data_IF_659614469669
#
_entry.id   IF_659614469669
#
_cell.length_a   1.000
_cell.length_b   1.000
_cell.length_c   1.000
_cell.angle_alpha   90.00
_cell.angle_beta   90.00
_cell.angle_gamma   90.00
#
_symmetry.space_group_name_H-M   'P 1'
#
loop_
_entity.id
_entity.type
_entity.pdbx_description
1 polymer ?
#
# COMPACT_ATOMS: atom_id res chain seq x y z
N UNK A 1 -18.87 6.70 3.24
CA UNK A 1 -19.33 5.38 3.22
C UNK A 1 -17.49 4.88 3.57
N UNK A 2 -17.77 4.09 4.57
CA UNK A 2 -16.54 3.53 5.21
C UNK A 2 -16.82 1.93 4.66
N UNK A 3 -15.36 2.04 3.87
CA UNK A 3 -15.24 0.75 3.22
C UNK A 3 -15.13 -0.58 4.61
N UNK A 4 -16.21 -1.20 5.08
CA UNK A 4 -16.47 -2.24 5.75
C UNK A 4 -15.74 -3.20 4.93
N UNK A 5 -15.05 -3.36 4.93
CA UNK A 5 -14.08 -4.86 4.67
C UNK A 5 -14.80 -5.98 5.79
N UNK A 6 -15.40 -6.45 5.69
CA UNK A 6 -16.36 -7.69 5.82
C UNK A 6 -15.59 -9.05 5.68
N UNK A 7 -14.24 -9.05 4.63
CA UNK A 7 -13.84 -10.07 4.35
C UNK A 7 -12.49 -10.22 5.14
N UNK A 8 -11.99 -11.02 6.02
CA UNK A 8 -10.62 -11.22 6.19
C UNK A 8 -9.60 -11.54 5.17
N UNK A 9 -8.08 -11.01 4.90
CA UNK A 9 -7.02 -11.53 4.64
C UNK A 9 -6.79 -12.82 4.82
N UNK A 10 -6.37 -14.14 3.87
CA UNK A 10 -5.88 -15.00 3.92
C UNK A 10 -4.16 -14.43 3.73
N UNK A 11 -3.67 -14.14 5.23
CA UNK A 11 -2.57 -13.53 5.64
C UNK A 11 -0.96 -14.47 5.25
N UNK A 12 -1.46 -16.04 5.00
CA UNK A 12 -0.83 -16.57 4.81
C UNK A 12 -0.32 -16.61 3.43
N UNK A 13 -1.26 -16.93 2.46
CA UNK A 13 -1.41 -17.21 1.15
C UNK A 13 -1.22 -15.59 0.81
N UNK A 14 -1.20 -14.58 1.40
CA UNK A 14 -0.79 -13.05 1.37
C UNK A 14 0.92 -12.64 0.95
N UNK A 15 1.60 -13.42 1.70
CA UNK A 15 2.64 -13.40 2.16
C UNK A 15 3.42 -14.10 1.32
N UNK A 16 3.05 -15.09 0.60
CA UNK A 16 3.72 -16.06 -0.22
C UNK A 16 3.64 -15.38 -1.66
N UNK A 17 2.81 -14.75 -2.18
CA UNK A 17 2.39 -14.05 -3.27
C UNK A 17 2.97 -12.83 -3.29
N UNK A 18 2.67 -12.06 -2.17
CA UNK A 18 2.76 -10.68 -2.10
C UNK A 18 4.39 -10.23 -2.40
N UNK A 19 5.19 -11.15 -1.39
CA UNK A 19 6.95 -11.43 -1.27
C UNK A 19 7.33 -11.50 -2.97
N UNK A 20 6.79 -11.61 -3.72
CA UNK A 20 7.31 -12.10 -5.59
C UNK A 20 7.40 -10.30 -5.69
N UNK A 21 6.73 -9.73 -5.38
CA UNK A 21 6.08 -8.22 -5.87
C UNK A 21 6.20 -6.89 -4.87
N UNK A 22 5.46 -6.91 -3.95
CA UNK A 22 5.12 -5.77 -2.62
C UNK A 22 6.21 -5.82 -1.68
N UNK A 23 6.89 -6.67 -1.35
CA UNK A 23 7.70 -6.35 -0.65
C UNK A 23 9.08 -6.24 -1.45
N UNK A 24 9.79 -6.26 -2.85
CA UNK A 24 10.42 -5.90 -3.13
C UNK A 24 10.89 -3.98 -3.43
N UNK A 25 9.33 -3.98 -3.80
CA UNK A 25 9.03 -2.52 -3.69
C UNK A 25 9.06 -1.93 -2.37
N UNK A 26 8.75 -2.61 -1.73
CA UNK A 26 8.87 -1.89 0.27
C UNK A 26 10.09 -1.98 0.31
N UNK A 27 10.98 -2.13 0.07
CA UNK A 27 12.26 -2.37 0.15
C UNK A 27 13.01 -1.61 -0.56
N UNK A 28 12.50 -1.20 -2.01
CA UNK A 28 12.89 0.05 -2.66
C UNK A 28 12.03 1.09 -2.15
N UNK A 29 11.23 1.29 -0.99
CA UNK A 29 11.33 2.71 -0.60
C UNK A 29 11.71 3.17 0.67
N UNK A 30 12.24 1.83 1.22
CA UNK A 30 12.97 1.99 2.33
C UNK A 30 14.00 2.76 2.04
N UNK A 31 14.94 2.82 0.88
CA UNK A 31 15.80 3.01 0.77
C UNK A 31 15.82 4.82 -0.37
N UNK A 32 14.74 5.39 0.01
CA UNK A 32 14.33 6.46 -0.08
C UNK A 32 15.19 7.47 0.53
N UNK A 33 15.58 7.26 1.74
CA UNK A 33 15.76 8.02 2.53
C UNK A 33 17.30 7.55 3.31
N UNK A 34 18.06 8.39 3.79
CA UNK A 34 19.15 7.88 5.22
C UNK A 34 18.44 8.18 6.31
N UNK A 35 18.75 6.51 6.74
CA UNK A 35 17.92 6.46 7.99
C UNK A 35 19.02 6.59 9.82
N UNK A 36 18.48 7.04 10.74
CA UNK A 36 19.78 7.27 11.57
C UNK A 36 19.36 6.05 12.83
N UNK A 37 18.89 5.68 12.73
CA UNK A 37 18.52 4.71 13.81
C UNK A 37 17.88 4.79 14.80
N UNK A 38 16.74 5.92 15.34
CA UNK A 38 16.46 6.73 16.15
C UNK A 38 14.87 7.35 15.95
N UNK A 39 14.58 6.90 14.67
CA UNK A 39 13.57 7.70 14.10
C UNK A 39 12.17 6.88 14.46
N UNK A 40 11.24 7.61 14.70
CA UNK A 40 9.84 7.05 15.35
C UNK A 40 8.85 7.30 14.17
N UNK A 41 8.86 5.69 13.51
CA UNK A 41 7.95 5.49 12.22
C UNK A 41 6.44 5.04 12.44
N UNK A 42 5.62 5.45 11.27
CA UNK A 42 4.60 4.32 11.53
C UNK A 42 4.27 3.84 9.98
N UNK A 43 4.24 2.39 10.38
CA UNK A 43 4.01 1.54 8.92
C UNK A 43 2.50 1.76 8.48
N UNK A 44 1.69 2.75 7.70
CA UNK A 44 0.49 2.78 7.48
C UNK A 44 0.12 1.23 6.38
N UNK A 45 -0.64 0.35 6.96
CA UNK A 45 -1.15 -0.42 6.13
C UNK A 45 0.04 -1.63 6.37
N UNK A 46 0.27 -1.78 7.34
CA UNK A 46 1.48 -2.88 7.20
C UNK A 46 1.12 -4.45 7.14
N UNK A 47 0.17 -4.60 6.74
CA UNK A 47 -0.31 -6.13 6.69
C UNK A 47 0.41 -6.91 7.50
N UNK A 48 1.01 -8.06 7.23
CA UNK A 48 1.33 -8.75 7.68
C UNK A 48 2.53 -8.73 8.23
N UNK A 49 3.14 -7.60 8.47
CA UNK A 49 4.57 -6.96 8.88
C UNK A 49 5.82 -7.28 8.39
N UNK A 50 5.96 -7.92 6.71
CA UNK A 50 6.78 -8.09 6.41
C UNK A 50 7.88 -7.28 6.09
N UNK A 51 7.64 -5.69 5.74
CA UNK A 51 8.55 -4.77 5.89
C UNK A 51 8.64 -3.77 6.98
N UNK A 52 7.86 -4.41 8.02
CA UNK A 52 7.74 -3.75 8.92
C UNK A 52 8.87 -4.16 9.59
N UNK A 53 9.58 -5.31 9.71
CA UNK A 53 10.52 -6.05 10.38
C UNK A 53 12.03 -5.42 9.60
N UNK A 54 11.92 -5.20 8.50
CA UNK A 54 13.00 -4.26 8.20
C UNK A 54 12.84 -2.65 8.51
N UNK A 55 11.79 -2.06 8.07
CA UNK A 55 11.61 -0.65 9.28
C UNK A 55 12.08 -0.51 10.97
N UNK A 56 11.71 -2.00 11.41
CA UNK A 56 12.34 -2.42 13.37
C UNK A 56 13.67 -2.20 13.22
N UNK A 57 14.54 -2.88 11.81
CA UNK A 57 16.03 -2.94 11.94
C UNK A 57 16.52 -1.65 11.65
N UNK A 58 15.75 -0.86 10.55
CA UNK A 58 16.45 0.50 10.43
C UNK A 58 16.58 1.40 11.48
N UNK A 59 15.62 1.10 12.16
CA UNK A 59 15.54 2.02 13.71
C UNK A 59 15.55 1.65 15.08
N UNK A 60 16.59 0.87 15.30
CA UNK A 60 17.16 -0.15 16.51
C UNK A 60 16.53 1.19 18.06
N UNK A 61 16.95 1.97 17.79
CA UNK A 61 16.89 2.69 18.98
C UNK A 61 15.82 3.46 18.94
N UNK A 62 14.76 3.63 17.71
CA UNK A 62 13.35 4.63 17.43
C UNK A 62 12.41 3.53 17.84
N UNK A 63 11.36 3.57 16.99
CA UNK A 63 10.09 3.22 17.67
C UNK A 63 9.38 2.54 16.08
N UNK A 64 8.61 2.20 15.94
CA UNK A 64 7.81 1.48 14.59
C UNK A 64 6.40 1.20 15.25
N UNK A 65 5.45 2.50 14.70
CA UNK A 65 3.73 2.12 15.14
C UNK A 65 3.42 1.01 13.70
N UNK A 66 3.24 -0.23 13.72
CA UNK A 66 3.10 -1.09 13.00
C UNK A 66 0.89 -1.10 12.61
N UNK A 67 0.41 -0.67 11.67
CA UNK A 67 -1.13 -0.28 11.58
C UNK A 67 -1.89 -1.02 10.22
N UNK A 68 -2.62 -1.59 10.74
CA UNK A 68 -3.39 -1.96 9.94
C UNK A 68 -4.90 -2.67 10.58
N UNK A 69 -5.62 -2.69 9.81
CA UNK A 69 -7.24 -2.34 9.86
C UNK A 69 -7.97 -3.79 9.94
N UNK A 70 -7.28 -5.01 9.04
CA UNK A 70 -7.52 -6.11 9.32
C UNK A 70 -7.11 -7.22 10.44
N UNK A 71 -8.07 -7.75 10.32
CA UNK A 71 -7.88 -8.56 11.76
C UNK A 71 -6.57 -9.68 11.72
N UNK A 72 -6.84 -10.25 10.55
CA UNK A 72 -5.53 -11.67 10.42
C UNK A 72 -4.49 -10.74 9.86
N UNK A 73 -4.43 -10.05 9.14
CA UNK A 73 -3.05 -9.41 9.39
C UNK A 73 -2.58 -8.75 10.44
N UNK A 74 -3.04 -8.27 11.43
CA UNK A 74 -2.49 -7.87 12.67
C UNK A 74 -2.22 -8.87 13.52
N UNK A 75 -3.01 -10.32 13.13
CA UNK A 75 -2.72 -11.89 14.09
C UNK A 75 -1.30 -11.98 13.30
N UNK A 76 -1.27 -11.68 11.83
CA UNK A 76 0.04 -12.39 11.51
C UNK A 76 1.24 -11.80 11.69
N UNK A 77 0.82 -10.49 11.79
CA UNK A 77 2.54 -9.46 11.98
C UNK A 77 2.53 -9.68 13.76
N UNK A 78 1.62 -9.86 14.36
CA UNK A 78 2.35 -10.19 15.93
C UNK A 78 3.15 -11.44 15.56
N UNK A 79 2.42 -12.52 15.03
CA UNK A 79 3.58 -13.51 15.04
C UNK A 79 5.04 -13.40 14.25
N UNK A 80 4.65 -12.60 13.17
CA UNK A 80 5.95 -12.09 12.69
C UNK A 80 7.25 -10.99 12.84
N UNK A 81 6.49 -10.60 13.95
CA UNK A 81 7.35 -9.45 14.65
C UNK A 81 7.28 -9.44 16.13
N UNK A 82 7.46 -10.37 16.94
CA UNK A 82 7.66 -10.81 18.00
C UNK A 82 8.97 -10.99 18.83
N UNK A 83 10.09 -10.44 18.16
CA UNK A 83 11.07 -10.22 18.55
C UNK A 83 11.74 -9.03 18.20
N UNK A 84 10.89 -7.67 18.08
CA UNK A 84 11.06 -6.61 17.84
C UNK A 84 10.20 -5.88 18.56
N UNK A 85 11.57 -5.11 20.05
CA UNK A 85 10.69 -4.76 20.95
C UNK A 85 10.41 -3.15 20.59
N UNK A 86 10.92 -2.60 19.87
CA UNK A 86 10.80 -1.57 19.24
C UNK A 86 9.15 -1.22 18.21
N UNK A 87 8.71 -2.51 18.35
CA UNK A 87 7.32 -2.52 17.51
C UNK A 87 6.08 -2.76 18.32
N UNK A 88 5.24 -1.31 17.85
CA UNK A 88 4.01 -1.73 18.27
C UNK A 88 2.71 -2.03 17.50
N UNK A 89 2.23 -3.03 17.83
CA UNK A 89 0.91 -3.49 17.01
C UNK A 89 -0.18 -2.81 16.94
N UNK A 90 -1.26 -2.08 16.19
CA UNK A 90 -2.36 -1.79 15.96
C UNK A 90 -2.99 -1.78 15.26
N UNK A 91 -4.25 -2.36 15.71
CA UNK A 91 -5.59 -2.33 14.93
C UNK A 91 -6.21 -1.33 14.39
N UNK A 92 -6.28 -0.59 13.19
CA UNK A 92 -7.03 0.85 13.44
C UNK A 92 -6.94 0.84 11.87
N UNK A 93 -7.62 1.69 11.33
CA UNK A 93 -7.45 2.40 10.22
C UNK A 93 -6.45 4.02 10.34
N UNK A 94 -5.62 3.78 9.77
CA UNK A 94 -4.41 4.62 9.35
C UNK A 94 -5.53 6.34 9.35
N UNK A 95 -6.33 6.46 8.62
CA UNK A 95 -7.41 7.24 8.48
C UNK A 95 -8.09 8.09 10.05
N UNK A 96 -8.12 7.37 11.31
CA UNK A 96 -8.80 7.43 12.45
C UNK A 96 -7.56 7.43 13.30
N UNK A 97 -6.29 7.07 13.66
CA UNK A 97 -5.50 6.49 14.29
C UNK A 97 -5.08 7.70 15.04
N UNK A 98 -4.75 8.17 16.58
CA UNK A 98 -4.34 8.85 17.42
C UNK A 98 -3.22 7.99 17.33
N UNK A 99 -1.79 8.82 17.78
CA UNK A 99 -0.28 7.90 18.42
C UNK A 99 -0.47 9.10 18.86
N UNK A 100 0.51 8.75 20.55
CA UNK A 100 0.65 9.31 21.60
C UNK A 100 2.18 10.40 21.29
N UNK A 101 2.72 10.01 20.13
CA UNK A 101 3.99 11.31 19.65
C UNK A 101 3.50 11.44 18.62
N UNK A 102 4.24 12.34 18.03
CA UNK A 102 4.95 12.77 16.61
C UNK A 102 5.90 11.89 15.99
N UNK A 103 5.52 12.15 14.90
CA UNK A 103 6.69 10.82 13.99
C UNK A 103 7.42 11.80 12.91
N UNK A 104 8.55 11.22 12.49
CA UNK A 104 9.58 11.33 11.93
C UNK A 104 9.11 10.80 10.68
N UNK A 105 8.57 9.61 10.83
CA UNK A 105 8.24 9.57 9.10
C UNK A 105 6.95 8.49 8.87
N UNK A 106 6.04 8.37 8.09
CA UNK A 106 5.26 8.01 8.07
C UNK A 106 5.03 6.85 6.12
N UNK A 107 5.78 5.51 6.51
CA UNK A 107 5.62 4.68 5.87
C UNK A 107 4.63 4.23 5.23
N UNK A 108 4.26 3.57 4.29
CA UNK A 108 2.85 3.17 3.12
C UNK A 108 3.55 2.23 2.35
N UNK A 109 3.38 1.51 2.02
CA UNK A 109 3.77 0.44 0.63
C UNK A 109 2.79 -0.73 0.54
N UNK A 110 1.66 -0.41 -0.82
CA UNK A 110 0.70 -1.15 -1.27
C UNK A 110 -0.84 -1.17 -0.70
N UNK A 111 -1.22 0.27 0.18
CA UNK A 111 -1.75 0.79 1.07
C UNK A 111 -2.93 1.59 0.46
N UNK A 112 -2.13 2.93 0.60
CA UNK A 112 -3.08 4.07 0.28
C UNK A 112 -4.36 3.70 -0.86
N UNK A 113 -3.74 2.57 -1.78
CA UNK A 113 -5.06 2.96 -2.84
C UNK A 113 -6.48 1.89 -2.68
N UNK A 114 -6.15 1.40 -0.94
CA UNK A 114 -7.83 1.00 -0.62
C UNK A 114 -8.20 1.87 0.08
N UNK A 115 -8.08 3.25 0.27
CA UNK A 115 -8.52 4.82 0.66
C UNK A 115 -9.55 5.52 -0.52
N UNK A 116 -10.54 5.49 -0.35
CA UNK A 116 -11.20 6.72 -1.31
C UNK A 116 -10.51 8.09 -1.28
N UNK A 117 -11.08 8.54 -0.24
CA UNK A 117 -10.17 9.67 0.57
C UNK A 117 -9.16 9.98 0.99
N UNK A 118 -8.23 10.27 -0.03
CA UNK A 118 -6.92 10.52 -0.15
C UNK A 118 -6.24 12.23 0.97
N UNK A 119 -7.49 12.96 0.71
CA UNK A 119 -7.40 14.57 1.34
C UNK A 119 -7.71 14.03 2.98
N UNK A 120 -8.56 13.74 3.03
CA UNK A 120 -8.34 12.85 5.54
C UNK A 120 -7.12 12.22 5.32
N UNK A 121 -6.78 11.09 4.24
CA UNK A 121 -5.37 10.71 4.73
C UNK A 121 -4.29 11.62 4.51
N UNK A 122 -4.06 12.25 4.24
CA UNK A 122 -2.96 13.15 3.75
C UNK A 122 -3.12 14.31 5.06
N UNK A 123 -4.13 14.29 5.22
CA UNK A 123 -4.11 15.38 6.35
C UNK A 123 -4.39 14.87 7.87
N UNK A 124 -4.68 13.59 8.10
CA UNK A 124 -3.75 12.66 9.19
C UNK A 124 -3.06 12.52 9.48
N UNK A 125 -2.34 12.03 8.44
CA UNK A 125 -0.71 12.34 8.05
C UNK A 125 0.01 13.45 8.10
N UNK A 126 -0.17 14.58 7.74
CA UNK A 126 0.17 16.06 8.32
C UNK A 126 0.01 16.22 9.97
N UNK A 127 -0.74 15.66 10.52
CA UNK A 127 -1.63 16.21 11.78
C UNK A 127 -0.37 15.29 12.61
N UNK A 128 -0.28 14.01 12.29
CA UNK A 128 1.41 13.09 13.43
C UNK A 128 2.38 13.09 12.63
N UNK A 129 2.91 14.28 11.54
CA UNK A 129 4.25 14.48 11.50
C UNK A 129 4.48 15.18 12.54
N UNK A 130 5.59 15.80 12.68
CA UNK A 130 6.51 16.69 13.39
C UNK A 130 6.85 17.55 12.66
N UNK A 131 6.67 18.96 13.12
CA UNK A 131 6.95 20.26 12.34
C UNK A 131 8.59 20.21 12.05
N UNK A 132 9.09 20.49 11.60
CA UNK A 132 10.20 20.93 11.45
C UNK A 132 10.67 22.27 12.00
N UNK A 133 11.14 22.08 13.27
CA UNK A 133 11.47 23.45 13.89
C UNK A 133 12.47 24.26 13.51
N UNK A 134 12.29 25.71 12.19
CA UNK A 134 12.66 26.32 12.16
C UNK A 134 13.70 27.47 12.94
N UNK A 135 13.28 26.73 14.45
CA UNK A 135 14.05 27.76 15.72
C UNK A 135 15.57 27.24 15.86
N UNK A 136 16.03 26.54 15.21
CA UNK A 136 17.58 25.80 15.55
C UNK A 136 18.40 26.76 14.90
N UNK A 137 18.36 28.00 14.51
CA UNK A 137 19.47 28.79 14.13
C UNK A 137 20.26 29.05 15.21
N UNK A 138 20.89 28.58 15.41
CA UNK A 138 22.32 28.79 16.64
C UNK A 138 22.41 30.13 16.59
N UNK A 139 22.08 30.43 17.73
CA UNK A 139 22.66 32.01 18.71
C UNK A 139 23.68 31.46 19.16
N UNK A 140 25.33 31.85 18.73
CA UNK A 140 26.19 32.40 19.04
C UNK A 140 27.22 30.84 18.81
N UNK A 141 28.14 31.20 17.90
CA UNK A 141 29.81 31.04 17.69
C UNK A 141 30.09 31.37 15.99
N UNK A 142 30.70 32.24 16.17
CA UNK A 142 31.10 32.28 14.69
C UNK A 142 32.23 31.93 14.42
N UNK A 143 31.84 30.32 13.74
CA UNK A 143 32.77 29.38 13.30
C UNK A 143 32.11 28.95 11.86
N UNK A 144 32.43 29.44 10.55
CA UNK A 144 31.69 28.87 9.26
C UNK A 144 32.61 27.78 9.40
N UNK A 145 31.34 26.72 9.49
CA UNK A 145 31.30 25.27 8.99
C UNK A 145 30.85 25.18 8.06
N UNK A 146 31.09 24.69 7.00
CA UNK A 146 30.35 24.21 5.97
C UNK A 146 29.64 22.89 5.94
N UNK A 147 29.40 22.10 7.35
CA UNK A 147 28.41 21.62 7.28
C UNK A 147 27.13 21.71 7.85
N UNK A 148 26.14 22.16 6.76
CA UNK A 148 24.88 22.30 6.85
C UNK A 148 24.26 21.03 7.21
N UNK A 149 24.05 20.94 8.48
CA UNK A 149 23.85 20.18 9.16
C UNK A 149 22.49 19.56 8.98
N UNK A 150 22.00 18.27 8.38
CA UNK A 150 20.73 17.95 7.61
C UNK A 150 19.43 17.88 9.02
N UNK A 151 18.83 18.69 8.82
CA UNK A 151 18.06 18.72 9.65
C UNK A 151 16.65 17.59 9.27
N UNK A 152 16.76 16.62 10.13
CA UNK A 152 15.80 15.28 9.53
C UNK A 152 14.54 15.82 9.17
N UNK A 153 14.14 16.41 8.36
CA UNK A 153 13.04 17.15 8.11
C UNK A 153 11.69 15.36 7.94
N UNK A 154 10.66 15.87 8.40
CA UNK A 154 9.58 14.44 8.82
C UNK A 154 8.80 14.63 7.61
N UNK A 155 8.71 13.43 6.92
CA UNK A 155 8.21 12.88 5.92
C UNK A 155 7.38 11.63 5.71
N UNK A 156 6.65 11.92 4.31
CA UNK A 156 5.71 10.57 4.12
C UNK A 156 7.51 9.83 2.93
N UNK A 157 6.98 8.66 3.19
CA UNK A 157 7.18 7.93 2.42
C UNK A 157 6.65 6.65 1.46
N UNK A 158 5.68 6.78 0.44
CA UNK A 158 4.44 6.26 0.27
C UNK A 158 4.85 5.50 -1.24
N UNK A 159 4.10 4.20 -1.33
CA UNK A 159 4.27 3.73 -2.31
C UNK A 159 2.77 3.37 -2.69
N UNK A 160 1.69 2.94 -3.89
CA UNK A 160 0.35 2.50 -3.92
C UNK A 160 0.58 1.96 -5.36
N UNK A 161 -0.69 1.43 -5.70
CA UNK A 161 -1.51 1.61 -6.82
C UNK A 161 -1.18 3.28 -7.58
N UNK A 162 -1.24 3.57 -8.80
CA UNK A 162 -1.18 4.26 -9.19
C UNK A 162 -2.60 4.55 -10.42
N UNK A 163 -2.31 5.99 -10.83
CA UNK A 163 -3.72 5.86 -12.19
C UNK A 163 -3.21 4.79 -13.56
N UNK A 164 -3.72 3.86 -13.78
CA UNK A 164 -3.83 2.75 -14.76
C UNK A 164 -2.99 1.49 -14.25
N UNK A 165 -2.95 1.25 -13.11
CA UNK A 165 -2.63 0.00 -12.03
C UNK A 165 -2.95 -1.19 -12.46
N UNK A 166 -3.04 -2.24 -13.38
CA UNK A 166 -3.51 -3.38 -13.39
C UNK A 166 -4.80 -3.39 -14.94
N UNK A 167 -4.37 -1.96 -15.49
CA UNK A 167 -5.87 -1.64 -16.45
C UNK A 167 -6.71 -2.99 -17.00
N UNK A 168 -4.95 -3.41 -17.51
CA UNK A 168 -5.86 -4.91 -18.66
C UNK A 168 -6.81 -6.02 -17.67
N UNK A 169 -6.03 -6.40 -16.47
CA UNK A 169 -6.84 -7.42 -15.42
C UNK A 169 -8.59 -6.34 -14.70
N UNK A 170 -8.28 -5.56 -14.97
CA UNK A 170 -9.47 -4.83 -14.48
C UNK A 170 -10.22 -4.46 -15.34
N UNK A 171 -10.07 -4.13 -16.90
CA UNK A 171 -10.69 -4.45 -17.92
C UNK A 171 -11.53 -5.96 -18.20
N UNK A 172 -10.90 -6.88 -17.77
CA UNK A 172 -11.46 -8.32 -18.18
C UNK A 172 -12.61 -8.27 -16.61
N UNK A 173 -11.86 -8.11 -15.71
CA UNK A 173 -12.98 -8.23 -14.35
C UNK A 173 -14.14 -7.52 -14.77
N UNK A 174 -14.25 -6.48 -14.66
CA UNK A 174 -15.16 -5.46 -15.47
C UNK A 174 -16.07 -6.39 -16.53
N UNK A 175 -15.75 -6.93 -17.45
CA UNK A 175 -16.54 -7.52 -18.76
C UNK A 175 -17.14 -8.97 -18.18
N UNK A 176 -16.25 -9.69 -17.09
CA UNK A 176 -16.94 -10.84 -15.96
C UNK A 176 -18.34 -10.11 -15.62
N UNK A 177 -18.04 -8.95 -14.62
CA UNK A 177 -19.11 -8.23 -13.36
C UNK A 177 -20.38 -8.26 -14.21
N UNK A 178 -19.87 -7.37 -15.97
CA UNK A 178 -21.46 -7.17 -16.48
C UNK A 178 -21.83 -8.54 -17.24
N UNK A 179 -21.12 -9.59 -17.42
CA UNK A 179 -22.49 -10.80 -18.02
C UNK A 179 -23.50 -10.93 -16.93
N UNK A 180 -24.00 -11.99 -18.18
CA UNK A 180 -25.30 -12.32 -17.29
C UNK A 180 -25.62 -13.12 -16.60
N UNK A 181 -24.50 -13.79 -16.22
CA UNK A 181 -23.98 -14.70 -15.15
C UNK A 181 -24.00 -13.91 -13.89
N UNK A 182 -23.43 -12.28 -13.86
CA UNK A 182 -22.51 -12.18 -12.66
C UNK A 182 -23.10 -10.75 -12.20
N UNK A 183 -23.79 -10.17 -13.67
CA UNK A 183 -24.38 -8.38 -13.47
C UNK A 183 -25.58 -8.43 -12.49
N UNK A 184 -25.83 -9.19 -11.75
CA UNK A 184 -26.73 -9.20 -10.79
C UNK A 184 -26.33 -8.99 -9.19
N UNK A 185 -25.26 -9.62 -9.19
CA UNK A 185 -24.68 -9.38 -8.26
C UNK A 185 -23.72 -8.02 -7.99
N UNK A 186 -23.40 -7.83 -9.07
CA UNK A 186 -22.32 -6.34 -9.51
C UNK A 186 -23.01 -5.06 -9.34
N UNK A 187 -24.75 -5.11 -9.35
CA UNK A 187 -25.34 -3.93 -9.67
C UNK A 187 -25.26 -2.76 -8.95
N UNK A 188 -25.27 -2.37 -7.95
CA UNK A 188 -24.75 -1.31 -6.84
C UNK A 188 -23.23 -0.75 -6.60
N UNK A 189 -22.37 -2.48 -7.22
CA UNK A 189 -21.13 -2.10 -6.73
C UNK A 189 -20.16 -1.34 -7.14
N UNK A 190 -19.14 -0.86 -6.17
CA UNK A 190 -17.97 0.19 -6.44
C UNK A 190 -16.91 -0.47 -6.40
N UNK A 191 -15.93 0.21 -7.30
CA UNK A 191 -14.57 -0.20 -7.51
C UNK A 191 -14.22 0.12 -5.87
N UNK A 192 -13.37 -0.35 -5.38
CA UNK A 192 -12.67 -0.39 -4.25
C UNK A 192 -11.29 0.58 -3.78
N UNK A 193 -11.10 0.78 -5.42
CA UNK A 193 -9.98 1.20 -5.43
C UNK A 193 -9.97 2.97 -6.15
N UNK A 194 -8.54 3.10 -5.44
CA UNK A 194 -8.73 4.44 -6.00
C UNK A 194 -7.34 4.55 -6.20
N UNK A 195 -7.21 5.02 -7.42
CA UNK A 195 -5.91 4.86 -8.73
C UNK A 195 -5.57 5.98 -8.24
N UNK A 196 -4.77 7.05 -7.89
CA UNK A 196 -4.91 8.52 -7.75
C UNK A 196 -3.37 8.64 -8.80
N UNK A 197 -3.78 9.95 -9.80
CA UNK A 197 -2.74 10.50 -10.63
C UNK A 197 -1.68 11.11 -9.88
N UNK A 198 -0.45 11.51 -10.63
CA UNK A 198 0.75 11.92 -9.64
C UNK A 198 0.38 13.16 -9.48
N UNK A 199 -0.35 14.18 -10.69
CA UNK A 199 -0.09 15.50 -10.46
C UNK A 199 -1.69 15.87 -9.49
N UNK A 200 -2.44 15.48 -9.43
CA UNK A 200 -3.52 15.53 -8.64
C UNK A 200 -3.13 15.24 -7.29
N UNK A 201 -2.54 14.49 -6.92
CA UNK A 201 -1.76 14.02 -5.68
C UNK A 201 -0.67 14.82 -5.23
N UNK A 202 -0.08 15.69 -6.34
CA UNK A 202 0.85 16.51 -5.82
C UNK A 202 0.59 17.19 -5.30
N UNK A 203 -0.32 17.88 -6.35
CA UNK A 203 -1.23 19.07 -5.90
C UNK A 203 -1.76 19.45 -4.92
N UNK A 204 -2.82 18.16 -4.41
CA UNK A 204 -3.11 17.59 -2.91
C UNK A 204 -2.14 17.97 -1.59
N UNK A 205 -0.55 17.37 -1.98
CA UNK A 205 -0.08 17.29 -1.03
C UNK A 205 0.54 18.78 -0.39
N UNK A 206 0.55 19.42 -1.54
CA UNK A 206 0.81 21.18 -1.68
C UNK A 206 -0.39 21.94 -0.81
N UNK A 207 -1.46 21.83 -1.26
CA UNK A 207 -2.54 22.64 -0.54
C UNK A 207 -2.93 22.23 0.43
N UNK A 208 -2.05 21.20 1.12
CA UNK A 208 -2.30 20.40 2.95
C UNK A 208 -0.70 21.34 3.67
N UNK A 209 0.26 21.73 2.50
CA UNK A 209 0.96 22.03 2.99
C UNK A 209 2.32 21.90 3.34
N UNK A 210 2.26 20.30 2.61
CA UNK A 210 3.73 19.60 1.84
C UNK A 210 4.47 20.52 1.22
N UNK A 211 6.01 20.15 1.52
CA UNK A 211 6.66 20.67 0.99
C UNK A 211 7.77 19.86 0.30
N UNK A 212 8.70 20.10 -0.70
CA UNK A 212 9.65 19.46 -1.51
C UNK A 212 8.97 18.10 -2.15
N UNK A 213 7.53 17.91 -2.49
CA UNK A 213 7.16 16.55 -2.72
C UNK A 213 7.59 16.38 -4.12
N UNK A 214 7.71 15.21 -4.26
CA UNK A 214 8.13 13.68 -5.46
C UNK A 214 6.99 13.32 -5.70
N UNK A 215 6.12 13.53 -6.66
CA UNK A 215 5.01 11.98 -6.91
C UNK A 215 5.29 11.92 -7.97
N UNK A 216 5.40 10.70 -8.91
CA UNK A 216 5.36 10.41 -9.56
C UNK A 216 5.08 8.71 -9.92
N UNK A 217 4.31 8.98 -11.32
CA UNK A 217 3.93 6.97 -11.87
C UNK A 217 5.04 6.32 -12.24
N UNK A 218 5.49 5.38 -11.59
CA UNK A 218 6.16 4.12 -12.24
C UNK A 218 5.41 2.89 -12.82
N UNK A 219 5.80 2.97 -14.44
CA UNK A 219 5.27 1.57 -14.71
C UNK A 219 6.38 0.31 -14.70
N UNK A 220 5.48 -0.97 -14.01
CA UNK A 220 6.52 -2.44 -14.28
C UNK A 220 5.44 -3.94 -14.47
N UNK A 221 6.40 -4.10 -15.31
CA UNK A 221 5.81 -5.66 -16.16
C UNK A 221 6.06 -6.80 -14.90
N UNK A 222 5.66 -7.19 -13.99
CA UNK A 222 6.06 -8.26 -13.38
C UNK A 222 5.14 -9.51 -14.19
N UNK A 223 6.21 -10.57 -14.50
CA UNK A 223 6.07 -11.91 -15.04
C UNK A 223 5.75 -13.03 -13.85
N UNK A 224 4.91 -13.21 -13.44
CA UNK A 224 4.76 -14.62 -12.30
C UNK A 224 5.58 -16.18 -13.04
N UNK A 225 5.96 -16.68 -11.84
CA UNK A 225 6.38 -18.28 -12.85
C UNK A 225 5.53 -19.10 -13.23
N UNK A 226 4.43 -19.22 -12.84
CA UNK A 226 3.78 -19.99 -13.50
C UNK A 226 2.16 -19.98 -13.37
N UNK A 227 1.00 -20.07 -13.86
CA UNK A 227 -0.47 -20.18 -13.49
C UNK A 227 -0.64 -19.90 -12.60
N UNK A 228 -0.21 -21.23 -11.57
CA UNK A 228 -0.84 -21.74 -10.56
C UNK A 228 -0.40 -20.39 -9.40
N UNK A 229 0.94 -20.19 -9.76
CA UNK A 229 1.10 -18.70 -8.90
C UNK A 229 0.41 -17.13 -9.01
N UNK A 230 0.09 -17.32 -10.74
CA UNK A 230 -0.48 -16.23 -11.10
C UNK A 230 -1.82 -16.08 -10.56
N UNK A 231 -2.80 -17.03 -10.69
CA UNK A 231 -4.19 -17.76 -9.90
C UNK A 231 -4.15 -16.96 -8.75
N UNK A 232 -3.41 -17.71 -7.98
CA UNK A 232 -3.25 -17.54 -6.46
C UNK A 232 -3.12 -16.05 -6.32
N UNK A 233 -2.17 -15.27 -6.80
CA UNK A 233 -2.37 -13.65 -6.68
C UNK A 233 -3.37 -13.14 -6.99
N UNK A 234 -4.03 -13.54 -8.07
CA UNK A 234 -5.17 -13.06 -8.47
C UNK A 234 -6.59 -13.35 -7.96
N UNK A 235 -5.99 -14.12 -7.14
CA UNK A 235 -7.97 -14.31 -6.64
C UNK A 235 -7.34 -14.16 -5.05
N UNK A 236 -5.78 -13.94 -4.65
CA UNK A 236 -5.56 -13.43 -3.23
C UNK A 236 -6.06 -11.74 -2.99
N UNK A 237 -5.10 -11.00 -4.40
CA UNK A 237 -4.73 -9.61 -3.81
C UNK A 237 -6.09 -8.80 -5.10
N UNK A 238 -5.99 -9.34 -6.09
CA UNK A 238 -6.71 -8.56 -7.22
C UNK A 238 -8.65 -8.72 -7.20
N UNK A 239 -8.39 -10.38 -6.91
CA UNK A 239 -10.34 -10.73 -7.35
C UNK A 239 -10.86 -10.13 -5.84
N UNK A 240 -10.29 -10.66 -4.64
CA UNK A 240 -10.82 -10.90 -3.70
C UNK A 240 -11.71 -9.51 -3.09
N UNK A 241 -12.26 -8.25 -3.53
CA UNK A 241 -13.05 -7.03 -3.73
C UNK A 241 -14.19 -7.62 -4.68
N UNK A 242 -14.14 -8.35 -6.17
CA UNK A 242 -15.45 -9.33 -6.29
C UNK A 242 -15.55 -10.39 -5.91
N UNK A 243 -14.76 -11.28 -5.52
CA UNK A 243 -15.24 -12.54 -4.61
C UNK A 243 -15.98 -12.12 -3.47
N UNK A 244 -15.49 -11.38 -2.85
CA UNK A 244 -16.58 -11.33 -1.12
C UNK A 244 -17.99 -10.96 -1.61
N UNK A 245 -18.34 -10.22 -2.65
CA UNK A 245 -19.95 -9.86 -3.05
C UNK A 245 -20.65 -11.10 -3.75
N UNK A 246 -19.61 -12.49 -4.05
CA UNK A 246 -20.01 -13.73 -4.65
C UNK A 246 -20.21 -14.66 -3.21
N UNK A 247 -20.66 -14.27 -1.97
CA UNK A 247 -20.74 -15.19 -0.61
C UNK A 247 -21.96 -15.12 -0.23
N UNK A 248 -22.93 -15.77 -1.27
CA UNK A 248 -23.96 -16.14 -0.51
C UNK A 248 -24.20 -17.28 -0.81
N UNK A 249 -25.01 -18.44 -0.31
CA UNK A 249 -25.25 -19.74 -0.27
C UNK A 249 -24.87 -20.74 -1.18
N UNK A 250 -24.60 -20.31 -2.55
CA UNK A 250 -23.66 -21.01 -3.36
C UNK A 250 -22.49 -20.10 -4.18
N UNK A 251 -21.81 -19.15 -3.00
CA UNK A 251 -20.51 -18.83 -3.25
C UNK A 251 -19.75 -19.40 -3.39
N UNK A 252 -19.15 -20.19 -2.82
CA UNK A 252 -18.07 -21.12 -3.50
C UNK A 252 -18.07 -21.56 -4.99
N UNK A 253 -19.17 -22.09 -5.33
CA UNK A 253 -19.49 -22.22 -6.77
C UNK A 253 -19.78 -20.78 -7.38
N UNK A 254 -19.86 -19.76 -7.30
CA UNK A 254 -19.87 -18.56 -8.08
C UNK A 254 -18.49 -18.53 -8.03
N UNK A 255 -17.82 -18.00 -6.74
CA UNK A 255 -16.17 -17.97 -6.73
C UNK A 255 -15.63 -18.39 -8.05
N UNK A 256 -15.74 -19.93 -7.90
CA UNK A 256 -14.75 -20.53 -8.74
C UNK A 256 -15.16 -20.27 -10.53
N UNK A 257 -16.52 -20.28 -10.57
CA UNK A 257 -16.87 -19.85 -11.87
C UNK A 257 -16.51 -18.76 -12.48
N UNK A 258 -16.34 -17.51 -11.62
CA UNK A 258 -15.86 -16.22 -11.78
C UNK A 258 -14.21 -16.27 -11.77
N UNK A 259 -13.68 -16.98 -11.29
CA UNK A 259 -11.87 -16.94 -11.47
C UNK A 259 -11.97 -18.15 -12.66
N UNK A 260 -12.47 -18.78 -13.00
CA UNK A 260 -12.38 -19.92 -14.17
C UNK A 260 -12.47 -18.72 -15.15
N UNK A 261 -13.31 -17.83 -15.71
CA UNK A 261 -14.07 -17.13 -16.42
C UNK A 261 -12.97 -16.18 -17.10
N UNK A 262 -12.45 -15.83 -15.84
CA UNK A 262 -11.20 -14.71 -15.56
C UNK A 262 -9.76 -15.58 -16.66
N UNK A 263 -9.75 -16.64 -16.04
CA UNK A 263 -8.27 -17.40 -16.66
C UNK A 263 -8.81 -18.05 -17.50
N UNK A 264 -9.77 -18.15 -18.22
CA UNK A 264 -10.38 -18.52 -19.47
C UNK A 264 -10.29 -17.44 -20.51
N UNK A 265 -10.54 -16.34 -20.18
CA UNK A 265 -10.03 -14.89 -21.09
C UNK A 265 -8.54 -14.71 -21.24
N UNK A 266 -7.92 -14.56 -19.92
CA UNK A 266 -6.44 -14.20 -19.60
C UNK A 266 -5.81 -15.56 -20.69
N UNK A 267 -6.31 -16.80 -21.02
CA UNK A 267 -5.45 -17.07 -22.05
C UNK A 267 -5.95 -17.35 -23.31
N UNK A 268 -7.11 -16.75 -23.80
CA UNK A 268 -7.63 -16.41 -25.34
C UNK A 268 -7.23 -15.18 -25.65
N UNK A 269 -7.27 -14.11 -24.65
CA UNK A 269 -6.17 -13.02 -24.99
C UNK A 269 -4.38 -12.99 -25.04
N UNK A 270 -4.07 -14.71 -24.47
CA UNK A 270 -2.56 -14.91 -25.05
C UNK A 270 -2.35 -15.49 -26.09
N UNK A 271 -3.12 -16.22 -26.51
CA UNK A 271 -3.62 -17.14 -27.58
C UNK A 271 -2.63 -17.00 -29.09
N UNK A 272 -2.44 -15.43 -29.43
CA UNK A 272 -2.21 -15.02 -30.37
C UNK A 272 -0.88 -14.99 -30.36
N UNK A 273 0.21 -14.64 -28.97
CA UNK A 273 2.10 -14.83 -28.44
C UNK A 273 2.28 -16.36 -28.29
N UNK A 274 2.97 -16.07 -29.30
CA UNK A 274 4.11 -17.54 -28.77
C UNK A 274 4.45 -18.17 -27.47
N UNK A 275 4.17 -17.88 -26.32
CA UNK A 275 4.06 -18.05 -25.49
C UNK A 275 2.88 -17.11 -23.98
N UNK A 276 1.95 -17.99 -23.40
CA UNK A 276 1.20 -17.58 -22.16
C UNK A 276 2.42 -17.10 -21.06
N UNK A 277 1.91 -15.50 -21.71
CA UNK A 277 2.58 -14.92 -20.11
C UNK A 277 1.92 -14.32 -18.99
N UNK A 278 2.23 -14.35 -18.01
CA UNK A 278 1.06 -14.90 -16.80
C UNK A 278 2.03 -13.22 -16.23
N UNK A 279 1.44 -12.02 -16.87
CA UNK A 279 2.15 -10.75 -16.79
C UNK A 279 1.14 -9.87 -15.99
N UNK A 280 1.82 -9.03 -15.00
CA UNK A 280 0.62 -7.88 -14.35
C UNK A 280 1.56 -6.89 -14.71
N UNK A 281 1.13 -6.00 -15.36
CA UNK A 281 1.50 -4.67 -15.32
C UNK A 281 0.44 -3.31 -14.47
N UNK A 282 1.65 -3.69 -13.48
CA UNK A 282 1.76 -2.70 -12.05
C UNK A 282 2.15 -1.31 -12.59
N UNK A 283 1.15 0.09 -12.47
CA UNK A 283 2.01 1.43 -12.24
C UNK A 283 1.13 1.99 -10.88
N UNK A 284 2.56 1.96 -10.53
CA UNK A 284 3.20 2.41 -8.89
C UNK A 284 3.06 3.69 -9.13
N UNK A 285 2.26 4.44 -7.64
CA UNK A 285 2.41 6.15 -7.58
C UNK A 285 3.44 6.05 -6.23
N UNK A 286 4.36 6.86 -6.45
CA UNK A 286 5.77 6.80 -5.57
C UNK A 286 5.36 8.41 -5.38
N UNK A 287 5.56 8.42 -3.68
CA UNK A 287 5.10 9.82 -3.02
C UNK A 287 6.35 10.13 -2.20
N UNK A 288 6.73 10.95 -2.33
CA UNK A 288 7.97 11.39 -0.94
C UNK A 288 7.44 13.24 -0.91
N UNK A 289 7.20 13.47 0.47
CA UNK A 289 6.46 14.83 0.71
C UNK A 289 7.63 14.69 2.35
N UNK A 290 7.45 16.37 2.71
CA UNK A 290 8.24 16.53 3.75
C UNK A 290 6.80 18.03 4.35
N UNK A 291 7.06 17.40 6.27
CA UNK A 291 5.96 18.84 6.94
C UNK A 291 7.59 19.49 6.85
N UNK A 292 7.16 20.72 7.00
CA UNK A 292 8.21 22.00 6.98
C UNK A 292 8.04 22.45 8.60
#
# INVERSE_FOLDING_TARGET
MNYQNNGSWDARTYDQVSYLVQYKWGQQVLEWRKWHGNEIVMDAGCGSGLITKQLAKKVPRGKVYAVDIDSNMIKQARNNLQMFDNVEIIRSSFTDIKLPQKLDVIFSNSALHWIQDHRKAFQVFWDMLKPTNSNNKNKDTGVSSNNAGNVSSSQLLIQCGGFGNLQQIITLLERITNSDQFRAYFKNWKQSWYFAKSDDTDKLLKEIGYVNSRVYLNRDCVSLPNHRIYSRFIKTVVAKPYLELLSSDNGDKLKTAFLKLFLDEVKRNSSNRSKIRWLLDFVRLNIVAHRP
#
